data_IF_709596337215
#
_entry.id   IF_709596337215
#
_cell.length_a   1.000
_cell.length_b   1.000
_cell.length_c   1.000
_cell.angle_alpha   90.00
_cell.angle_beta   90.00
_cell.angle_gamma   90.00
#
_symmetry.space_group_name_H-M   'P 1'
#
loop_
_entity.id
_entity.type
_entity.pdbx_description
1 polymer ?
#
# COMPACT_ATOMS: atom_id res chain seq x y z
N UNK A 1 -23.81 14.91 70.81
CA UNK A 1 -25.15 15.56 70.92
C UNK A 1 -25.53 15.76 69.82
N UNK A 2 -26.98 15.55 70.32
CA UNK A 2 -28.12 16.15 69.64
C UNK A 2 -28.58 16.37 68.41
N UNK A 3 -29.57 15.56 67.70
CA UNK A 3 -31.20 15.29 68.12
C UNK A 3 -31.65 15.62 66.95
N UNK A 4 -32.54 15.30 66.27
CA UNK A 4 -34.00 14.51 66.61
C UNK A 4 -34.82 15.64 65.28
N UNK A 5 -35.57 14.85 64.47
CA UNK A 5 -36.88 14.30 64.54
C UNK A 5 -37.31 14.69 62.89
N UNK A 6 -37.70 13.76 62.09
CA UNK A 6 -39.23 13.46 61.47
C UNK A 6 -40.11 14.17 61.79
N UNK A 7 -40.97 14.11 60.63
CA UNK A 7 -42.31 14.12 60.33
C UNK A 7 -42.73 14.03 59.22
N UNK A 8 -43.66 12.92 59.28
CA UNK A 8 -44.79 12.29 58.41
C UNK A 8 -45.81 12.92 58.54
N UNK A 9 -46.51 13.12 57.22
CA UNK A 9 -48.05 12.97 56.75
C UNK A 9 -48.53 13.07 55.69
N UNK A 10 -49.52 12.29 55.44
CA UNK A 10 -50.45 11.75 54.65
C UNK A 10 -50.94 12.26 54.38
N UNK A 11 -51.76 12.79 52.58
CA UNK A 11 -53.18 12.60 52.60
C UNK A 11 -53.47 12.36 51.22
N UNK A 12 -54.36 11.35 50.71
CA UNK A 12 -55.13 10.62 49.66
C UNK A 12 -56.07 11.71 49.28
N UNK A 13 -56.49 11.50 48.23
CA UNK A 13 -57.47 10.59 47.50
C UNK A 13 -58.15 11.57 46.13
N UNK A 14 -58.50 10.79 44.87
CA UNK A 14 -59.21 10.71 43.68
C UNK A 14 -59.36 11.96 43.58
N UNK A 15 -58.92 11.73 41.47
CA UNK A 15 -60.25 10.85 40.88
C UNK A 15 -59.71 11.20 39.58
N UNK A 16 -60.11 9.67 39.03
CA UNK A 16 -60.57 9.50 37.53
C UNK A 16 -59.82 10.12 36.23
N UNK A 17 -59.25 9.23 35.90
CA UNK A 17 -60.11 9.23 33.89
C UNK A 17 -59.43 9.65 32.97
N UNK A 18 -58.19 9.29 32.48
CA UNK A 18 -57.93 9.46 31.46
C UNK A 18 -57.01 8.19 30.72
N UNK A 19 -57.60 7.04 29.78
CA UNK A 19 -57.29 6.17 29.37
C UNK A 19 -56.14 6.80 27.82
N UNK A 20 -54.80 6.57 28.18
CA UNK A 20 -54.23 7.01 26.57
C UNK A 20 -52.87 6.22 26.77
N UNK A 21 -53.24 5.20 25.92
CA UNK A 21 -52.29 4.18 25.34
C UNK A 21 -50.98 4.63 25.57
N UNK A 22 -50.37 4.85 26.30
CA UNK A 22 -48.44 4.83 25.96
C UNK A 22 -48.09 3.80 25.35
N UNK A 23 -47.14 4.09 23.90
CA UNK A 23 -46.53 2.96 23.64
C UNK A 23 -45.45 2.49 24.46
N UNK A 24 -44.62 1.80 24.60
CA UNK A 24 -43.36 1.80 25.42
C UNK A 24 -42.41 2.21 24.58
N UNK A 25 -41.52 2.75 24.99
CA UNK A 25 -40.75 3.36 24.44
C UNK A 25 -39.18 2.54 23.95
N UNK A 26 -38.84 2.04 22.80
CA UNK A 26 -37.75 0.71 22.87
C UNK A 26 -37.13 1.48 23.51
N UNK A 27 -36.02 1.06 24.47
CA UNK A 27 -35.31 1.23 24.92
C UNK A 27 -34.18 1.41 23.89
N UNK A 28 -32.70 2.38 23.79
CA UNK A 28 -31.86 2.15 22.65
C UNK A 28 -31.15 0.94 23.52
N UNK A 29 -31.31 -0.03 22.26
CA UNK A 29 -29.88 -1.20 22.94
C UNK A 29 -28.56 -0.78 22.31
N UNK A 30 -27.62 -0.45 23.71
CA UNK A 30 -26.88 -0.60 23.54
C UNK A 30 -25.90 -0.82 22.38
N UNK A 31 -25.43 -0.13 21.35
CA UNK A 31 -24.92 -0.87 20.66
C UNK A 31 -23.63 -1.30 20.89
N UNK A 32 -23.41 -3.03 21.65
CA UNK A 32 -22.11 -3.05 21.75
C UNK A 32 -20.93 -3.06 20.38
N UNK A 33 -20.55 -2.09 20.59
CA UNK A 33 -19.00 -2.42 19.71
C UNK A 33 -18.65 -3.72 19.67
N UNK A 34 -18.51 -4.43 18.28
CA UNK A 34 -18.22 -6.02 18.20
C UNK A 34 -16.77 -5.57 18.70
N UNK A 35 -15.99 -6.33 19.68
CA UNK A 35 -14.24 -5.74 20.18
C UNK A 35 -13.87 -6.02 18.69
N UNK A 36 -13.02 -4.83 18.28
CA UNK A 36 -11.90 -4.79 17.41
C UNK A 36 -11.32 -6.01 17.09
N UNK A 37 -11.38 -6.96 15.98
CA UNK A 37 -10.12 -7.77 15.79
C UNK A 37 -8.93 -7.20 16.28
N UNK A 38 -8.05 -8.06 16.95
CA UNK A 38 -6.72 -7.44 17.40
C UNK A 38 -5.94 -7.06 15.80
N UNK A 39 -5.72 -6.28 15.79
CA UNK A 39 -4.93 -5.56 14.40
C UNK A 39 -3.45 -6.17 14.60
N UNK A 40 -3.25 -6.62 13.52
CA UNK A 40 -1.13 -7.31 13.10
C UNK A 40 -0.38 -6.03 13.49
N UNK A 41 0.16 -6.78 14.70
CA UNK A 41 1.25 -5.65 15.05
C UNK A 41 1.94 -5.23 13.99
N UNK A 42 2.44 -4.16 13.84
CA UNK A 42 3.19 -2.96 12.62
C UNK A 42 4.67 -3.46 12.90
N UNK A 43 5.63 -4.11 12.66
CA UNK A 43 7.03 -3.72 12.62
C UNK A 43 8.13 -2.92 12.29
N UNK A 44 8.95 -2.30 12.64
CA UNK A 44 9.59 -1.66 12.04
C UNK A 44 11.46 -2.48 12.04
N UNK A 45 12.31 -3.11 11.43
CA UNK A 45 13.24 -3.56 11.38
C UNK A 45 14.48 -2.57 11.13
N UNK A 46 15.59 -2.23 12.27
CA UNK A 46 16.54 -1.42 11.98
C UNK A 46 17.89 -1.98 10.98
N UNK A 47 18.18 -1.54 10.67
CA UNK A 47 19.60 -2.21 9.91
C UNK A 47 20.72 -2.81 10.91
N UNK A 48 20.93 -3.43 11.39
CA UNK A 48 21.97 -3.86 12.19
C UNK A 48 22.98 -3.37 12.64
N UNK A 49 23.34 -2.79 13.50
CA UNK A 49 25.24 -2.44 13.78
C UNK A 49 26.37 -3.39 13.79
N UNK A 50 27.09 -2.90 12.45
CA UNK A 50 28.78 -3.31 12.81
C UNK A 50 29.67 -3.29 13.38
N UNK A 51 29.67 -4.48 14.98
CA UNK A 51 30.77 -3.85 15.41
C UNK A 51 32.09 -4.56 15.36
N UNK A 52 32.39 -5.07 14.23
CA UNK A 52 33.30 -5.50 13.75
C UNK A 52 34.65 -4.16 13.51
N UNK A 53 35.67 -4.39 13.39
CA UNK A 53 36.82 -3.99 12.87
C UNK A 53 36.95 -3.62 11.62
N UNK A 54 36.03 -4.13 10.60
CA UNK A 54 35.63 -4.32 9.08
C UNK A 54 34.51 -3.54 8.59
N UNK A 55 34.92 -2.76 7.86
CA UNK A 55 33.88 -1.78 7.12
C UNK A 55 33.72 -2.78 5.74
N UNK A 56 34.34 -3.71 5.13
CA UNK A 56 33.63 -4.01 4.20
C UNK A 56 32.61 -4.81 4.34
N UNK A 57 32.32 -5.00 5.39
CA UNK A 57 30.77 -5.70 6.59
C UNK A 57 29.69 -5.04 6.68
N UNK A 58 29.49 -4.12 6.57
CA UNK A 58 28.87 -2.85 7.15
C UNK A 58 27.18 -3.35 5.86
N UNK A 59 27.79 -3.69 4.60
CA UNK A 59 26.31 -3.99 4.31
C UNK A 59 25.41 -5.45 4.46
N UNK A 60 26.00 -5.88 5.55
CA UNK A 60 25.44 -7.16 5.93
C UNK A 60 24.14 -6.39 7.09
N UNK A 61 24.33 -5.24 7.75
CA UNK A 61 23.14 -4.05 8.49
C UNK A 61 22.47 -4.20 7.56
N UNK A 62 21.84 -4.18 6.38
CA UNK A 62 20.97 -3.67 5.82
C UNK A 62 20.51 -4.93 5.12
N UNK A 63 21.37 -6.01 4.92
CA UNK A 63 21.12 -7.41 4.47
C UNK A 63 20.56 -8.19 5.42
N UNK A 64 20.77 -8.06 7.10
CA UNK A 64 20.19 -8.48 7.90
C UNK A 64 18.57 -8.38 8.49
N UNK A 65 18.65 -7.21 8.20
CA UNK A 65 16.98 -6.38 8.34
C UNK A 65 16.12 -6.69 7.29
N UNK A 66 16.40 -6.65 6.00
CA UNK A 66 15.86 -7.07 4.49
C UNK A 66 15.52 -8.46 4.79
N UNK A 67 16.68 -9.45 4.96
CA UNK A 67 15.64 -10.75 5.04
C UNK A 67 15.46 -11.58 6.54
N UNK A 68 15.59 -10.36 7.21
CA UNK A 68 14.69 -10.78 8.79
C UNK A 68 13.20 -10.03 7.97
N UNK A 69 13.01 -8.91 7.73
CA UNK A 69 11.70 -8.49 6.84
C UNK A 69 11.13 -9.47 6.05
N UNK A 70 11.57 -10.14 5.06
CA UNK A 70 11.11 -11.06 4.14
C UNK A 70 10.58 -12.36 4.54
N UNK A 71 11.44 -12.70 5.88
CA UNK A 71 11.12 -14.06 6.92
C UNK A 71 9.71 -13.91 7.35
N UNK A 72 9.63 -12.92 7.94
CA UNK A 72 8.63 -11.82 8.67
C UNK A 72 7.21 -11.99 8.06
N UNK A 73 7.17 -11.24 6.89
CA UNK A 73 6.20 -11.34 6.10
C UNK A 73 5.89 -12.25 5.38
N UNK A 74 6.42 -13.47 5.02
CA UNK A 74 6.33 -14.55 4.40
C UNK A 74 5.71 -15.55 5.45
N UNK A 75 5.46 -15.30 6.59
CA UNK A 75 4.49 -16.10 7.93
C UNK A 75 3.50 -14.75 8.56
N UNK A 76 3.12 -14.13 7.33
CA UNK A 76 1.93 -12.82 7.70
C UNK A 76 2.17 -11.76 8.74
N UNK A 77 3.52 -11.67 9.45
CA UNK A 77 3.91 -10.64 10.35
C UNK A 77 3.75 -9.21 9.30
N UNK A 78 3.22 -7.81 9.55
CA UNK A 78 3.02 -6.56 8.73
C UNK A 78 4.36 -6.17 9.51
N UNK A 79 5.89 -5.99 7.94
CA UNK A 79 6.86 -5.50 8.25
C UNK A 79 7.01 -3.97 7.69
N UNK A 80 7.55 -3.12 8.02
CA UNK A 80 7.23 -1.72 7.53
C UNK A 80 8.71 -2.43 6.67
N UNK A 81 8.60 -1.32 5.18
CA UNK A 81 9.50 -1.07 3.76
C UNK A 81 10.63 -0.88 4.57
N UNK A 82 11.40 -1.10 3.70
CA UNK A 82 13.39 -0.17 4.18
C UNK A 82 12.52 1.45 3.30
N UNK A 83 11.97 1.31 2.76
CA UNK A 83 11.29 2.73 1.67
C UNK A 83 10.54 3.28 2.95
N UNK A 84 9.58 2.66 3.72
CA UNK A 84 8.78 3.42 4.50
C UNK A 84 9.20 4.16 5.38
N UNK A 85 10.13 2.97 6.29
CA UNK A 85 11.55 3.54 7.09
C UNK A 85 12.05 4.80 6.56
N UNK A 86 12.74 4.95 5.15
CA UNK A 86 13.32 5.74 4.63
C UNK A 86 12.68 7.53 4.89
N UNK A 87 11.97 7.40 4.13
CA UNK A 87 9.95 8.21 3.56
C UNK A 87 9.77 8.29 5.33
N UNK A 88 9.81 7.65 6.64
CA UNK A 88 10.08 8.31 7.48
C UNK A 88 11.14 9.10 8.52
N UNK A 89 12.32 8.57 7.92
CA UNK A 89 13.49 8.99 8.50
C UNK A 89 13.55 10.75 7.45
N UNK A 90 13.74 10.67 6.12
CA UNK A 90 13.29 12.23 5.40
C UNK A 90 12.64 12.79 5.87
N UNK A 91 11.11 12.69 6.66
CA UNK A 91 9.91 12.96 6.71
C UNK A 91 10.75 14.19 8.56
N UNK A 92 11.56 13.52 9.40
CA UNK A 92 11.79 13.59 10.80
C UNK A 92 13.29 14.67 10.58
N UNK A 93 14.08 14.67 9.05
CA UNK A 93 15.03 15.02 9.21
C UNK A 93 16.08 14.61 9.55
N UNK A 94 15.88 12.56 9.70
CA UNK A 94 17.49 12.09 10.14
C UNK A 94 18.22 11.67 8.88
N UNK A 95 19.34 11.79 8.79
CA UNK A 95 20.25 10.94 7.64
C UNK A 95 20.08 8.96 7.59
N UNK A 96 19.93 8.64 6.89
CA UNK A 96 19.52 7.47 6.66
C UNK A 96 21.22 6.17 7.35
N UNK A 97 22.38 7.10 7.09
CA UNK A 97 23.44 6.37 7.74
C UNK A 97 23.34 6.79 9.11
N UNK A 98 22.70 7.51 9.41
CA UNK A 98 23.41 8.09 11.22
C UNK A 98 23.25 6.53 11.80
N UNK A 99 23.60 6.23 12.79
CA UNK A 99 23.36 5.79 14.64
C UNK A 99 22.93 5.84 15.21
N UNK A 100 21.51 5.37 15.45
CA UNK A 100 20.15 5.65 16.51
C UNK A 100 21.08 5.26 17.55
N UNK A 101 20.35 6.07 18.67
CA UNK A 101 20.09 5.60 20.00
C UNK A 101 18.76 5.04 20.16
N UNK A 102 18.50 3.80 21.33
CA UNK A 102 17.16 3.37 21.46
C UNK A 102 16.18 4.61 21.47
N UNK A 103 16.38 5.66 22.18
CA UNK A 103 15.40 6.33 21.89
C UNK A 103 15.04 6.96 20.96
N UNK A 104 15.75 7.45 20.06
CA UNK A 104 15.79 7.87 18.70
C UNK A 104 15.00 6.44 17.63
N UNK A 105 15.37 5.52 17.91
CA UNK A 105 14.46 4.24 17.12
C UNK A 105 13.50 4.26 17.69
N UNK A 106 12.68 4.32 19.09
CA UNK A 106 11.62 4.37 19.57
C UNK A 106 10.71 5.20 19.13
N UNK A 107 11.18 7.00 18.81
CA UNK A 107 10.72 8.03 18.55
C UNK A 107 10.70 7.92 17.01
N UNK A 108 11.45 7.14 15.80
CA UNK A 108 11.61 6.90 14.58
C UNK A 108 10.17 5.66 14.75
N UNK A 109 9.80 4.60 15.76
CA UNK A 109 9.08 3.59 15.01
C UNK A 109 7.68 4.43 14.97
N UNK A 110 7.55 5.04 16.51
CA UNK A 110 6.17 5.82 16.30
C UNK A 110 5.72 6.77 15.89
N UNK A 111 6.85 7.82 14.77
CA UNK A 111 6.51 8.79 13.92
C UNK A 111 6.28 7.23 12.04
N UNK A 112 6.38 6.43 12.52
CA UNK A 112 6.24 5.05 11.45
C UNK A 112 4.89 4.78 11.59
N UNK A 113 4.08 4.69 13.03
CA UNK A 113 2.75 4.01 13.19
C UNK A 113 3.17 2.75 13.39
N UNK A 114 4.61 2.17 14.08
CA UNK A 114 5.42 0.64 14.33
C UNK A 114 4.57 0.77 15.45
N UNK A 115 3.85 -0.81 16.09
CA UNK A 115 3.63 -1.20 17.10
C UNK A 115 5.21 -1.40 18.13
N UNK A 116 5.94 -2.57 17.23
CA UNK A 116 7.33 -2.68 18.01
C UNK A 116 8.51 -2.18 16.91
N UNK A 117 9.82 -2.38 17.19
CA UNK A 117 11.06 -2.74 16.44
C UNK A 117 11.37 -3.86 16.59
N UNK A 118 12.30 -3.75 15.74
CA UNK A 118 13.77 -4.79 16.04
C UNK A 118 15.27 -4.38 15.60
N UNK A 119 15.94 -4.09 16.54
CA UNK A 119 17.07 -3.57 16.32
C UNK A 119 18.33 -5.02 16.76
N UNK A 120 19.65 -4.74 16.10
CA UNK A 120 20.63 -5.87 16.33
C UNK A 120 22.03 -5.59 16.26
N UNK A 121 22.79 -5.99 16.26
CA UNK A 121 24.34 -5.90 15.98
C UNK A 121 25.12 -7.52 15.27
N UNK A 122 25.88 -6.99 14.82
CA UNK A 122 26.87 -8.14 14.74
C UNK A 122 28.40 -7.71 14.87
N UNK A 123 28.69 -8.64 15.48
CA UNK A 123 30.82 -8.62 15.20
C UNK A 123 30.90 -10.29 14.47
N UNK A 124 32.49 -9.84 13.41
CA UNK A 124 33.36 -10.35 12.87
C UNK A 124 34.44 -10.01 13.37
N UNK A 125 35.23 -11.53 14.25
CA UNK A 125 36.24 -11.72 15.02
C UNK A 125 37.93 -12.40 14.37
N UNK A 126 37.43 -12.24 12.75
CA UNK A 126 38.23 -12.69 11.63
C UNK A 126 37.82 -14.56 11.35
N UNK A 127 36.93 -15.20 11.94
CA UNK A 127 36.72 -16.36 12.64
C UNK A 127 35.13 -17.47 12.23
N UNK A 128 34.82 -15.93 13.16
CA UNK A 128 33.57 -16.15 13.94
C UNK A 128 32.95 -14.82 13.90
N UNK A 129 31.05 -14.91 13.23
CA UNK A 129 30.19 -13.94 13.49
C UNK A 129 29.43 -14.49 13.94
N UNK A 130 29.12 -13.36 15.25
CA UNK A 130 28.30 -13.22 16.56
C UNK A 130 27.34 -12.18 15.96
N UNK A 131 25.71 -12.57 16.08
CA UNK A 131 24.66 -11.77 15.68
C UNK A 131 24.32 -11.95 16.71
N UNK A 132 23.11 -10.70 17.29
CA UNK A 132 22.49 -10.42 18.71
C UNK A 132 21.76 -9.62 17.85
N UNK A 133 20.21 -9.66 18.36
CA UNK A 133 19.08 -9.13 17.84
C UNK A 133 17.84 -8.46 19.22
N UNK A 134 17.14 -7.93 19.43
CA UNK A 134 16.08 -7.44 20.44
C UNK A 134 15.10 -7.02 19.74
N UNK A 135 13.97 -7.68 20.58
CA UNK A 135 12.62 -7.07 19.70
C UNK A 135 12.21 -5.84 21.52
N UNK A 136 11.35 -4.86 20.48
CA UNK A 136 11.21 -3.38 21.74
C UNK A 136 9.50 -3.23 21.66
N UNK A 137 8.33 -3.87 22.05
CA UNK A 137 7.42 -3.40 21.72
C UNK A 137 6.81 -1.50 22.10
N UNK A 138 5.91 -1.34 21.73
CA UNK A 138 5.83 0.55 22.32
C UNK A 138 4.48 0.50 23.44
N UNK A 139 3.82 -0.61 22.89
CA UNK A 139 2.64 -0.67 23.85
C UNK A 139 1.87 -1.65 23.96
N UNK A 140 1.61 -2.37 24.97
CA UNK A 140 2.51 -2.06 26.54
C UNK A 140 4.28 -2.00 26.27
N UNK A 141 4.99 -1.01 26.92
CA UNK A 141 6.00 -1.38 26.60
C UNK A 141 6.95 -2.78 26.98
N UNK A 142 7.41 -3.55 26.10
CA UNK A 142 8.16 -4.54 26.58
C UNK A 142 9.65 -4.67 25.48
N UNK A 143 10.67 -5.09 26.56
CA UNK A 143 12.12 -5.41 25.29
C UNK A 143 12.19 -6.79 26.01
N UNK A 144 12.57 -7.55 24.65
CA UNK A 144 12.98 -9.26 24.82
C UNK A 144 14.39 -9.11 25.38
N UNK A 145 14.67 -10.06 26.29
CA UNK A 145 15.94 -10.51 26.07
C UNK A 145 16.77 -10.48 24.60
N UNK A 146 18.18 -10.57 24.93
CA UNK A 146 19.12 -10.70 23.65
C UNK A 146 18.87 -12.04 22.94
N UNK A 147 18.35 -12.19 21.72
CA UNK A 147 18.40 -13.15 20.70
C UNK A 147 19.90 -13.31 20.39
N UNK A 148 21.02 -14.30 20.57
CA UNK A 148 21.84 -14.59 19.70
C UNK A 148 22.08 -15.49 19.15
N UNK A 149 22.67 -15.36 17.95
CA UNK A 149 23.66 -16.84 17.18
C UNK A 149 24.83 -16.33 16.77
N UNK A 150 25.72 -17.48 16.94
CA UNK A 150 27.11 -18.01 16.58
C UNK A 150 27.66 -18.29 15.61
N UNK A 151 28.39 -18.39 14.05
CA UNK A 151 28.18 -19.22 13.18
C UNK A 151 30.06 -19.17 12.32
N UNK A 152 30.20 -19.34 11.70
CA UNK A 152 31.13 -18.66 10.75
C UNK A 152 30.08 -18.41 9.35
N UNK A 153 31.44 -17.73 8.67
CA UNK A 153 30.75 -16.62 7.61
C UNK A 153 30.49 -17.76 6.38
N UNK A 154 30.85 -18.95 6.47
CA UNK A 154 29.87 -19.95 5.48
C UNK A 154 28.36 -20.61 5.71
N UNK A 155 27.92 -20.57 6.85
CA UNK A 155 27.33 -20.54 7.76
C UNK A 155 26.34 -19.51 8.17
N UNK A 156 26.30 -18.45 8.05
CA UNK A 156 25.47 -17.14 8.66
C UNK A 156 24.39 -17.01 8.06
N UNK A 157 24.06 -17.33 6.90
CA UNK A 157 22.81 -17.03 6.25
C UNK A 157 21.96 -18.12 7.44
N UNK A 158 22.23 -19.02 7.59
CA UNK A 158 21.60 -20.22 8.46
C UNK A 158 21.50 -19.79 9.90
N UNK A 159 22.35 -19.42 10.35
CA UNK A 159 22.36 -18.20 11.57
C UNK A 159 21.64 -17.11 11.88
N UNK A 160 21.25 -16.52 10.73
CA UNK A 160 20.74 -15.59 10.89
C UNK A 160 19.44 -15.97 10.93
N UNK A 161 18.61 -16.82 9.93
CA UNK A 161 17.62 -17.69 9.70
C UNK A 161 17.24 -18.32 11.41
N UNK A 162 18.11 -19.06 12.20
CA UNK A 162 17.37 -19.16 13.55
C UNK A 162 16.82 -17.84 13.97
N UNK A 163 18.27 -16.76 14.15
CA UNK A 163 17.80 -15.45 14.83
C UNK A 163 17.05 -14.42 14.48
N UNK A 164 16.53 -14.87 13.27
CA UNK A 164 14.98 -14.49 12.46
C UNK A 164 13.58 -15.25 12.88
N UNK A 165 13.88 -16.60 13.97
CA UNK A 165 12.44 -17.15 14.13
C UNK A 165 12.60 -17.05 15.23
N UNK A 166 13.60 -16.32 16.12
CA UNK A 166 13.47 -16.28 17.77
C UNK A 166 12.83 -14.94 17.46
N UNK A 167 12.97 -14.24 16.59
CA UNK A 167 11.93 -12.84 16.29
C UNK A 167 11.16 -13.18 16.13
N UNK A 168 10.53 -13.99 15.25
CA UNK A 168 9.15 -14.17 14.51
C UNK A 168 8.40 -14.57 16.31
N UNK A 169 9.23 -15.89 16.67
CA UNK A 169 8.67 -16.10 18.16
C UNK A 169 8.15 -15.06 19.48
N UNK A 170 8.94 -14.00 19.09
CA UNK A 170 8.43 -12.88 20.41
C UNK A 170 7.78 -12.01 19.76
N UNK A 171 7.24 -11.77 18.34
CA UNK A 171 6.12 -11.33 18.10
C UNK A 171 5.22 -11.42 18.03
N UNK A 172 5.07 -12.82 17.45
CA UNK A 172 3.87 -13.55 17.31
C UNK A 172 3.99 -14.94 17.56
N UNK A 173 3.74 -15.43 19.15
CA UNK A 173 3.78 -16.53 20.25
C UNK A 173 3.40 -17.63 19.49
N UNK A 174 1.79 -17.20 18.83
CA UNK A 174 1.14 -18.26 17.88
C UNK A 174 1.73 -19.02 17.01
N UNK A 175 2.72 -18.87 16.30
CA UNK A 175 3.54 -19.14 15.22
C UNK A 175 4.61 -20.54 15.81
N UNK A 176 4.93 -20.06 17.21
CA UNK A 176 6.04 -21.03 17.89
C UNK A 176 5.28 -21.88 18.96
N UNK A 177 4.88 -23.59 18.37
CA UNK A 177 4.39 -24.06 19.34
C UNK A 177 5.33 -24.25 20.39
N UNK A 178 4.14 -24.34 21.84
CA UNK A 178 5.01 -24.75 22.96
C UNK A 178 5.74 -26.21 23.17
N UNK A 179 6.93 -26.45 23.19
CA UNK A 179 8.11 -26.89 23.45
C UNK A 179 7.85 -28.78 22.56
N UNK A 180 8.34 -28.58 21.29
CA UNK A 180 7.94 -29.70 21.14
C UNK A 180 8.11 -29.97 19.48
N UNK A 181 7.39 -28.70 18.34
CA UNK A 181 7.48 -28.90 16.96
C UNK A 181 8.40 -28.54 16.26
N UNK A 182 9.54 -29.35 16.26
CA UNK A 182 11.02 -29.06 15.41
C UNK A 182 10.69 -28.97 14.21
N UNK A 183 9.97 -29.44 13.27
CA UNK A 183 9.68 -29.25 12.05
C UNK A 183 9.42 -27.80 11.54
N UNK A 184 8.66 -27.08 12.21
CA UNK A 184 8.66 -25.74 12.03
C UNK A 184 9.45 -24.45 12.15
N UNK A 185 10.46 -24.66 13.32
CA UNK A 185 12.00 -24.06 12.90
C UNK A 185 12.36 -24.61 11.87
N UNK A 186 12.79 -26.25 11.88
CA UNK A 186 13.54 -26.21 10.87
C UNK A 186 13.64 -26.08 9.10
N UNK A 187 12.21 -25.75 9.18
CA UNK A 187 11.45 -25.63 7.64
C UNK A 187 12.01 -23.43 7.59
N UNK A 188 11.57 -23.24 8.73
CA UNK A 188 11.83 -21.59 8.47
C UNK A 188 13.43 -21.14 8.19
N UNK A 189 14.31 -22.27 9.37
CA UNK A 189 15.76 -21.75 9.40
C UNK A 189 16.17 -22.12 8.62
N UNK A 190 16.14 -23.29 7.69
CA UNK A 190 16.82 -23.60 6.30
C UNK A 190 16.29 -21.91 5.61
N UNK A 191 17.91 -22.05 5.05
CA UNK A 191 18.04 -20.88 3.93
C UNK A 191 16.74 -21.30 2.60
N UNK A 192 16.40 -20.21 1.58
CA UNK A 192 16.57 -20.74 0.29
C UNK A 192 17.22 -21.86 0.06
N UNK A 193 17.35 -23.08 -0.73
CA UNK A 193 18.15 -23.64 -0.71
C UNK A 193 19.51 -23.47 -1.57
N UNK A 194 19.23 -22.17 -2.25
CA UNK A 194 20.68 -21.62 -3.16
C UNK A 194 20.78 -20.44 -2.81
N UNK A 195 20.36 -19.34 -1.87
CA UNK A 195 20.67 -18.30 -1.26
C UNK A 195 22.14 -18.01 -0.83
N UNK A 196 22.87 -17.22 -1.92
CA UNK A 196 24.15 -16.71 -1.42
C UNK A 196 24.23 -15.84 -1.10
N UNK A 197 25.66 -15.97 -0.32
CA UNK A 197 25.97 -14.38 0.33
C UNK A 197 26.29 -12.88 -0.43
N UNK A 198 27.16 -13.45 -1.51
CA UNK A 198 27.28 -12.27 -2.69
C UNK A 198 25.90 -12.43 -3.41
N UNK A 199 25.35 -12.73 -3.60
CA UNK A 199 23.70 -12.66 -4.35
C UNK A 199 23.46 -11.25 -3.56
N UNK A 200 23.52 -11.29 -2.17
CA UNK A 200 22.55 -11.03 -0.96
C UNK A 200 23.54 -9.49 -1.08
N UNK A 201 24.89 -9.45 -1.01
CA UNK A 201 25.70 -8.76 -1.06
C UNK A 201 25.50 -7.32 -2.47
N UNK A 202 25.35 -8.10 -3.40
CA UNK A 202 24.92 -7.58 -4.32
C UNK A 202 23.98 -6.76 -4.64
N UNK A 203 22.41 -7.05 -3.82
CA UNK A 203 21.37 -6.80 -3.74
C UNK A 203 21.40 -5.42 -3.02
N UNK A 204 21.70 -5.94 -2.09
CA UNK A 204 22.36 -4.15 -0.52
C UNK A 204 23.01 -3.59 -1.29
N UNK A 205 24.40 -3.91 -2.27
CA UNK A 205 24.14 -2.60 -2.75
C UNK A 205 23.42 -2.13 -3.82
N UNK A 206 22.57 -2.96 -4.39
CA UNK A 206 22.21 -1.81 -5.32
C UNK A 206 20.87 -1.13 -4.59
N UNK A 207 20.68 -1.93 -3.64
CA UNK A 207 19.17 -0.90 -2.64
C UNK A 207 19.95 0.20 -2.15
N UNK A 208 20.99 0.26 -1.35
CA UNK A 208 21.84 1.50 -0.87
C UNK A 208 22.60 2.04 -1.99
N UNK A 209 23.02 1.91 -3.24
CA UNK A 209 23.78 2.28 -4.23
C UNK A 209 22.86 3.91 -5.08
N UNK A 210 23.99 4.62 -5.31
CA UNK A 210 23.21 5.84 -5.87
C UNK A 210 22.33 5.87 -7.19
N UNK A 211 21.35 6.75 -7.43
CA UNK A 211 20.80 6.21 -8.68
C UNK A 211 21.39 6.14 -9.92
N UNK A 212 21.34 4.96 -11.17
CA UNK A 212 21.50 4.91 -11.93
C UNK A 212 22.18 2.94 -12.19
N UNK A 213 23.61 3.21 -13.03
CA UNK A 213 23.89 1.97 -13.60
C UNK A 213 24.35 1.11 -13.07
N UNK A 214 24.92 1.59 -11.80
CA UNK A 214 25.31 0.97 -10.79
C UNK A 214 24.93 0.44 -10.12
N UNK A 215 23.50 0.94 -9.50
CA UNK A 215 22.21 0.28 -8.94
C UNK A 215 21.85 -0.85 -9.71
N UNK A 216 21.36 -0.93 -11.28
CA UNK A 216 21.09 -1.47 -12.04
C UNK A 216 22.02 -2.49 -12.04
N UNK A 217 23.47 -2.09 -12.06
CA UNK A 217 24.45 -3.53 -12.45
C UNK A 217 24.26 -4.55 -11.02
N UNK A 218 24.07 -4.04 -9.65
CA UNK A 218 24.15 -4.55 -8.55
C UNK A 218 23.10 -5.44 -8.86
N UNK A 219 21.53 -5.26 -8.84
CA UNK A 219 20.60 -5.77 -8.60
C UNK A 219 20.51 -7.21 -9.87
N UNK A 220 21.08 -6.98 -11.14
CA UNK A 220 21.13 -7.43 -12.16
C UNK A 220 21.61 -8.77 -11.98
N UNK A 221 23.21 -8.69 -10.94
CA UNK A 221 23.82 -9.87 -10.91
C UNK A 221 23.67 -10.07 -9.35
N UNK A 222 22.62 -9.71 -8.47
CA UNK A 222 21.63 -10.34 -7.77
C UNK A 222 20.82 -11.52 -8.28
N UNK A 223 20.17 -11.17 -9.14
CA UNK A 223 19.21 -11.75 -9.63
C UNK A 223 20.03 -12.93 -10.65
N UNK A 224 21.10 -12.38 -11.04
CA UNK A 224 22.03 -13.65 -11.93
C UNK A 224 22.41 -15.03 -11.04
N UNK A 225 23.04 -14.34 -9.63
CA UNK A 225 23.56 -15.12 -8.72
C UNK A 225 22.64 -16.29 -8.09
N UNK A 226 21.20 -15.48 -8.22
CA UNK A 226 20.14 -16.41 -7.61
C UNK A 226 18.98 -16.06 -8.27
N UNK A 227 18.76 -17.31 -9.07
CA UNK A 227 17.54 -16.79 -9.90
C UNK A 227 16.62 -17.14 -9.46
N UNK A 228 16.56 -17.52 -8.41
CA UNK A 228 15.24 -18.21 -7.61
C UNK A 228 14.73 -17.19 -6.50
N UNK A 229 15.54 -16.27 -6.17
CA UNK A 229 14.53 -14.97 -5.46
C UNK A 229 14.22 -13.70 -5.87
N UNK A 230 12.97 -13.84 -5.71
CA UNK A 230 12.19 -12.56 -6.20
C UNK A 230 12.32 -11.30 -6.20
N UNK A 231 13.10 -11.06 -4.88
CA UNK A 231 13.42 -9.57 -4.09
C UNK A 231 14.21 -8.88 -5.53
N UNK A 232 15.28 -9.22 -6.02
CA UNK A 232 16.21 -8.80 -7.13
C UNK A 232 15.51 -8.24 -8.43
N UNK A 233 14.31 -9.42 -9.09
CA UNK A 233 13.56 -8.75 -9.82
C UNK A 233 12.55 -8.19 -9.94
N UNK A 234 11.92 -8.07 -8.47
CA UNK A 234 11.31 -6.74 -8.12
C UNK A 234 11.22 -5.73 -8.20
N UNK A 235 12.47 -5.37 -7.46
CA UNK A 235 13.38 -4.18 -7.75
C UNK A 235 14.18 -3.60 -8.72
N UNK A 236 14.12 -4.82 -9.64
CA UNK A 236 14.66 -4.18 -11.14
C UNK A 236 13.40 -3.73 -11.75
N UNK A 237 12.21 -4.41 -11.88
CA UNK A 237 10.51 -4.62 -12.17
C UNK A 237 10.36 -3.03 -11.78
N UNK A 238 10.54 -2.59 -10.43
CA UNK A 238 10.35 -1.55 -10.16
C UNK A 238 11.00 -0.04 -10.52
N UNK A 239 12.44 -0.66 -11.02
CA UNK A 239 13.05 1.02 -11.70
C UNK A 239 12.47 0.82 -12.73
N UNK A 240 12.41 0.01 -13.81
CA UNK A 240 12.34 0.24 -14.99
C UNK A 240 10.43 0.63 -14.93
N UNK A 241 9.89 0.65 -13.93
CA UNK A 241 8.20 0.89 -14.15
C UNK A 241 8.78 2.39 -13.96
N UNK A 242 9.50 3.00 -12.96
CA UNK A 242 9.72 4.22 -12.32
C UNK A 242 10.04 4.88 -13.59
N UNK A 243 11.04 4.28 -14.44
CA UNK A 243 11.50 5.27 -15.30
C UNK A 243 10.85 5.21 -16.84
N UNK A 244 9.18 4.59 -16.81
CA UNK A 244 8.35 4.35 -17.81
C UNK A 244 8.53 3.15 -19.10
N UNK A 245 9.70 2.40 -18.85
CA UNK A 245 10.04 1.38 -19.44
C UNK A 245 9.52 0.07 -19.33
N UNK A 246 7.94 0.07 -19.47
CA UNK A 246 7.34 -0.93 -19.32
C UNK A 246 7.55 -2.37 -19.88
N UNK A 247 8.59 -2.63 -21.40
CA UNK A 247 9.05 -3.97 -21.74
C UNK A 247 10.06 -4.52 -21.12
N UNK A 248 11.09 -3.69 -20.29
CA UNK A 248 12.18 -4.15 -19.34
C UNK A 248 11.34 -4.36 -18.22
N UNK A 249 10.20 -3.67 -17.53
CA UNK A 249 9.43 -3.51 -16.45
C UNK A 249 8.74 -5.46 -16.45
N UNK A 250 8.32 -5.88 -17.13
CA UNK A 250 6.90 -6.66 -17.40
C UNK A 250 7.97 -8.01 -16.79
N UNK A 251 9.36 -7.73 -17.99
CA UNK A 251 10.44 -9.31 -18.40
C UNK A 251 10.86 -9.42 -17.03
N UNK A 252 10.76 -8.55 -15.93
CA UNK A 252 11.39 -8.68 -14.18
C UNK A 252 10.21 -8.86 -13.56
N UNK A 253 9.11 -8.52 -13.50
CA UNK A 253 7.58 -8.47 -13.46
C UNK A 253 7.49 -9.92 -13.28
N UNK A 254 7.79 -10.51 -14.34
CA UNK A 254 7.16 -12.13 -14.64
C UNK A 254 7.96 -13.04 -13.67
N UNK A 255 9.11 -12.61 -12.82
CA UNK A 255 9.94 -13.26 -12.07
C UNK A 255 8.95 -13.68 -10.77
N UNK A 256 8.08 -12.78 -10.15
CA UNK A 256 7.71 -12.35 -9.20
C UNK A 256 6.46 -13.00 -9.20
N UNK A 257 6.62 -14.24 -7.88
CA UNK A 257 5.23 -14.59 -7.84
C UNK A 257 4.23 -13.99 -7.14
N UNK A 258 2.86 -13.96 -7.85
CA UNK A 258 1.86 -13.16 -7.27
C UNK A 258 1.36 -13.53 -5.92
N UNK A 259 2.01 -15.04 -5.39
CA UNK A 259 1.18 -14.91 -3.52
C UNK A 259 2.43 -14.61 -3.05
N UNK A 260 3.83 -14.15 -3.56
CA UNK A 260 4.69 -12.99 -2.25
C UNK A 260 4.30 -11.95 -1.89
N UNK A 261 4.92 -11.19 -0.92
CA UNK A 261 4.66 -10.13 -0.01
C UNK A 261 4.71 -9.17 -1.56
N UNK A 262 5.38 -8.91 -2.01
CA UNK A 262 5.73 -8.06 -3.17
C UNK A 262 4.34 -8.18 -4.65
N UNK A 263 3.87 -9.57 -4.91
CA UNK A 263 3.70 -10.07 -5.39
C UNK A 263 2.47 -8.92 -6.02
N UNK A 264 1.34 -8.15 -4.89
CA UNK A 264 0.33 -7.58 -5.42
C UNK A 264 0.47 -6.37 -6.31
N UNK A 265 1.74 -5.28 -5.85
CA UNK A 265 2.54 -4.23 -6.27
C UNK A 265 2.97 -4.87 -7.90
N UNK A 266 3.68 -6.01 -8.02
CA UNK A 266 4.55 -6.43 -9.31
C UNK A 266 2.94 -6.56 -9.94
N UNK A 267 1.63 -7.37 -9.97
CA UNK A 267 0.93 -7.49 -10.52
C UNK A 267 0.31 -6.48 -11.08
N UNK A 268 -0.37 -5.45 -10.22
CA UNK A 268 -0.68 -4.09 -10.20
C UNK A 268 0.01 -3.36 -11.39
N UNK A 269 1.69 -3.43 -11.27
CA UNK A 269 2.32 -2.59 -12.05
C UNK A 269 2.60 -3.09 -13.38
N UNK A 270 2.54 -4.65 -13.94
CA UNK A 270 1.94 -5.56 -14.67
C UNK A 270 0.61 -4.92 -15.40
N UNK A 271 -0.20 -4.55 -14.82
CA UNK A 271 -1.51 -4.26 -15.58
C UNK A 271 -0.86 -2.76 -15.97
N UNK A 272 -0.28 -2.21 -15.47
CA UNK A 272 -0.19 -0.43 -15.53
C UNK A 272 0.61 -0.83 -16.95
N UNK A 273 1.52 -1.34 -16.88
CA UNK A 273 2.40 -1.51 -18.57
C UNK A 273 1.85 -1.93 -19.51
N UNK A 274 0.82 -3.11 -19.05
CA UNK A 274 -0.33 -3.42 -20.23
C UNK A 274 -0.57 -2.51 -20.74
N UNK A 275 -1.64 -1.26 -20.23
CA UNK A 275 -2.54 -0.84 -20.75
C UNK A 275 -1.73 0.25 -21.27
N UNK A 276 -0.36 0.79 -20.98
CA UNK A 276 0.21 1.33 -21.75
C UNK A 276 1.04 1.22 -22.89
N UNK A 277 0.81 -0.59 -22.93
CA UNK A 277 1.37 -0.67 -24.40
C UNK A 277 -0.16 -0.82 -25.10
N UNK A 278 -0.96 -0.70 -24.74
CA UNK A 278 -2.31 -1.22 -25.46
C UNK A 278 -2.75 -2.00 -25.31
N UNK A 279 -2.02 -3.23 -24.29
CA UNK A 279 -2.74 -4.85 -24.44
C UNK A 279 -3.95 -4.34 -23.27
N UNK A 280 -5.19 -4.15 -23.20
CA UNK A 280 -6.36 -4.47 -22.32
C UNK A 280 -6.84 -5.43 -22.34
N UNK A 281 -6.02 -6.42 -22.87
CA UNK A 281 -6.50 -7.78 -22.48
C UNK A 281 -5.67 -8.63 -21.52
N UNK A 282 -4.56 -8.25 -21.46
CA UNK A 282 -4.02 -8.43 -20.39
C UNK A 282 -3.94 -7.81 -19.01
N UNK A 283 -3.97 -6.82 -19.28
CA UNK A 283 -4.55 -5.58 -18.47
C UNK A 283 -5.43 -6.12 -17.59
N UNK A 284 -6.58 -6.17 -18.10
CA UNK A 284 -7.54 -6.95 -17.63
C UNK A 284 -7.89 -8.08 -17.00
N UNK A 285 -6.70 -8.86 -16.86
CA UNK A 285 -6.70 -10.61 -16.66
C UNK A 285 -5.67 -10.09 -15.09
N UNK A 286 -4.65 -8.76 -15.54
CA UNK A 286 -3.56 -8.64 -14.53
C UNK A 286 -4.67 -8.09 -13.17
N UNK A 287 -5.42 -6.97 -13.29
CA UNK A 287 -5.89 -6.52 -12.34
C UNK A 287 -7.57 -7.16 -11.46
N UNK A 288 -8.35 -8.14 -12.56
CA UNK A 288 -9.26 -9.01 -12.35
C UNK A 288 -8.60 -10.30 -11.10
N UNK A 289 -6.87 -10.92 -11.38
CA UNK A 289 -6.83 -11.95 -10.78
C UNK A 289 -6.06 -10.97 -9.66
N UNK A 290 -6.09 -9.78 -9.39
CA UNK A 290 -5.32 -9.23 -8.19
C UNK A 290 -6.56 -8.92 -7.72
N UNK A 291 -7.82 -8.47 -7.77
CA UNK A 291 -9.12 -8.05 -7.27
C UNK A 291 -9.62 -9.75 -6.79
N UNK A 292 -9.13 -11.16 -7.29
CA UNK A 292 -10.16 -11.96 -6.89
C UNK A 292 -9.20 -12.25 -5.84
N UNK A 293 -8.24 -12.16 -5.24
CA UNK A 293 -7.50 -11.85 -4.21
C UNK A 293 -7.43 -11.31 -2.70
N UNK A 294 -8.52 -10.10 -3.08
CA UNK A 294 -9.45 -9.36 -2.33
C UNK A 294 -10.76 -9.96 -1.69
N UNK A 295 -11.37 -10.87 -2.35
CA UNK A 295 -12.54 -11.38 -2.94
C UNK A 295 -12.25 -12.46 -1.80
N UNK A 296 -10.97 -13.58 -1.18
CA UNK A 296 -10.98 -14.61 -0.89
C UNK A 296 -11.34 -14.11 0.50
N UNK A 297 -12.44 -14.13 1.15
CA UNK A 297 -12.85 -13.86 2.60
C UNK A 297 -12.60 -15.10 3.75
N UNK A 298 -12.17 -14.61 4.33
CA UNK A 298 -12.18 -16.10 5.82
C UNK A 298 -10.43 -16.52 5.79
N UNK A 299 -9.49 -16.14 4.50
CA UNK A 299 -8.40 -16.38 5.07
C UNK A 299 -7.70 -14.66 5.80
N UNK A 300 -6.38 -15.54 6.51
CA UNK A 300 -5.46 -14.12 7.05
C UNK A 300 -4.57 -13.33 6.02
N UNK A 301 -4.88 -13.76 4.94
CA UNK A 301 -4.31 -12.69 3.73
C UNK A 301 -5.04 -12.39 2.63
N UNK A 302 -6.32 -11.93 2.69
CA UNK A 302 -7.01 -11.04 1.95
C UNK A 302 -6.54 -9.93 2.23
N UNK A 303 -6.33 -9.34 0.92
CA UNK A 303 -5.74 -7.95 0.73
C UNK A 303 -6.68 -6.80 0.62
N UNK A 304 -6.61 -6.06 1.03
CA UNK A 304 -7.81 -4.46 0.78
C UNK A 304 -8.17 -4.42 -0.50
N UNK A 305 -9.60 -4.21 -0.59
CA UNK A 305 -9.41 -3.62 -1.82
C UNK A 305 -9.25 -1.65 -2.13
N UNK A 306 -8.75 -1.84 -3.53
CA UNK A 306 -8.38 -0.40 -3.43
C UNK A 306 -8.72 0.27 -4.38
N UNK A 307 -8.91 1.56 -4.85
CA UNK A 307 -9.70 2.22 -5.51
C UNK A 307 -9.15 2.06 -6.90
N UNK A 308 -7.82 1.86 -6.89
CA UNK A 308 -7.16 2.30 -7.99
C UNK A 308 -6.91 0.83 -8.66
N UNK A 309 -7.50 -0.68 -7.82
CA UNK A 309 -7.33 -1.95 -8.39
C UNK A 309 -8.70 -1.62 -9.49
N UNK A 310 -9.99 -1.30 -9.10
CA UNK A 310 -11.05 -0.67 -10.00
C UNK A 310 -11.25 0.10 -11.22
N UNK A 311 -10.55 1.52 -10.81
CA UNK A 311 -10.60 2.13 -11.61
C UNK A 311 -9.32 1.48 -12.85
N UNK A 312 -8.40 0.93 -12.77
CA UNK A 312 -7.64 0.08 -14.04
C UNK A 312 -7.95 -0.85 -14.46
N UNK A 313 -8.75 -1.42 -13.76
CA UNK A 313 -9.80 -2.51 -14.23
C UNK A 313 -10.73 -2.21 -15.39
N UNK A 314 -11.53 -1.17 -14.60
CA UNK A 314 -12.80 -0.36 -15.64
C UNK A 314 -11.96 0.49 -16.72
N UNK A 315 -10.67 0.34 -16.99
CA UNK A 315 -9.98 1.39 -17.67
C UNK A 315 -9.82 -0.11 -19.14
N UNK A 316 -9.45 -0.85 -18.65
CA UNK A 316 -8.99 -2.15 -19.39
C UNK A 316 -10.43 -2.09 -20.08
N UNK A 317 -11.39 -2.49 -19.70
CA UNK A 317 -12.99 -3.16 -19.69
C UNK A 317 -12.89 -2.54 -20.55
N UNK A 318 -13.35 -0.48 -20.74
CA UNK A 318 -13.63 0.47 -21.30
C UNK A 318 -12.42 0.39 -22.82
N UNK A 319 -11.41 -0.06 -22.59
CA UNK A 319 -10.52 -0.27 -24.29
C UNK A 319 -11.17 -1.63 -24.85
N UNK A 320 -11.87 -2.67 -23.71
CA UNK A 320 -11.97 -3.41 -24.67
C UNK A 320 -13.62 -3.10 -25.44
N UNK A 321 -14.31 -2.25 -25.08
CA UNK A 321 -15.53 -2.00 -25.49
C UNK A 321 -16.43 -2.12 -24.50
N UNK A 322 -16.29 -3.26 -23.48
CA UNK A 322 -17.40 -3.82 -22.35
C UNK A 322 -17.46 -2.47 -21.27
N UNK A 323 -18.12 -1.03 -22.12
CA UNK A 323 -18.23 -0.03 -21.26
C UNK A 323 -19.06 0.04 -19.83
N UNK A 324 -19.93 -0.67 -20.52
CA UNK A 324 -21.63 -1.18 -18.74
C UNK A 324 -20.24 -1.84 -17.99
N UNK A 325 -19.62 -2.94 -18.20
CA UNK A 325 -18.32 -3.64 -16.93
C UNK A 325 -17.44 -2.47 -16.36
N UNK A 326 -17.07 -1.89 -17.52
CA UNK A 326 -15.95 -0.55 -16.68
C UNK A 326 -16.64 0.58 -15.87
N UNK A 327 -18.20 0.99 -15.89
CA UNK A 327 -18.80 1.93 -15.45
C UNK A 327 -19.38 1.26 -14.04
N UNK A 328 -19.30 -0.24 -13.85
CA UNK A 328 -19.63 -0.33 -12.52
C UNK A 328 -18.12 -0.31 -12.13
N UNK A 329 -17.04 -0.65 -12.14
CA UNK A 329 -15.66 -1.23 -11.50
C UNK A 329 -15.46 1.03 -11.20
N UNK A 330 -15.59 1.66 -12.05
CA UNK A 330 -15.33 2.92 -12.08
C UNK A 330 -16.26 3.12 -10.94
N UNK A 331 -17.70 3.27 -10.86
CA UNK A 331 -18.29 3.60 -9.13
C UNK A 331 -17.79 2.96 -8.58
N UNK A 332 -17.57 1.55 -8.17
CA UNK A 332 -16.48 0.67 -7.12
C UNK A 332 -15.42 1.83 -6.98
N UNK A 333 -15.11 2.36 -7.58
CA UNK A 333 -13.37 2.92 -7.57
C UNK A 333 -14.09 4.29 -6.56
N UNK A 334 -15.05 4.95 -7.29
CA UNK A 334 -15.45 6.43 -6.82
C UNK A 334 -15.92 6.09 -5.07
N UNK A 335 -16.59 5.08 -5.15
CA UNK A 335 -17.23 4.48 -3.99
C UNK A 335 -16.08 4.28 -2.92
N UNK A 336 -14.89 3.81 -2.86
CA UNK A 336 -13.82 3.33 -2.27
C UNK A 336 -13.42 4.86 -1.82
N UNK A 337 -13.33 5.54 -3.00
CA UNK A 337 -12.15 7.27 -3.00
C UNK A 337 -13.33 7.94 -3.56
N UNK A 338 -14.29 8.82 -2.73
CA UNK A 338 -15.17 9.70 -3.27
C UNK A 338 -14.37 11.18 -3.84
N UNK A 339 -13.39 11.76 -3.65
CA UNK A 339 -12.52 13.00 -3.90
C UNK A 339 -11.79 12.48 -4.95
N UNK A 340 -11.59 11.62 -5.54
CA UNK A 340 -10.85 11.15 -6.79
C UNK A 340 -11.37 11.91 -7.70
N UNK A 341 -11.38 13.11 -8.48
CA UNK A 341 -11.72 13.68 -9.91
C UNK A 341 -12.05 12.35 -11.13
N UNK A 342 -10.44 11.81 -11.36
CA UNK A 342 -10.51 11.05 -12.39
C UNK A 342 -11.39 9.82 -12.03
N UNK A 343 -11.83 9.22 -11.21
CA UNK A 343 -12.70 7.94 -11.04
C UNK A 343 -14.31 8.68 -12.22
N UNK A 344 -14.67 9.62 -11.63
CA UNK A 344 -15.80 10.63 -11.98
C UNK A 344 -15.54 10.94 -13.59
N UNK A 345 -14.53 10.77 -13.97
CA UNK A 345 -13.96 11.20 -15.42
C UNK A 345 -14.21 9.99 -16.23
N UNK A 346 -14.02 8.89 -15.37
CA UNK A 346 -13.70 7.69 -16.11
C UNK A 346 -15.36 7.56 -16.22
N UNK A 347 -16.09 7.41 -15.59
CA UNK A 347 -17.82 7.14 -15.25
C UNK A 347 -18.32 7.64 -15.89
N UNK A 348 -17.97 9.14 -16.54
CA UNK A 348 -18.77 9.78 -17.65
C UNK A 348 -18.38 9.52 -18.73
N UNK A 349 -16.92 9.29 -19.21
CA UNK A 349 -16.48 8.40 -20.23
C UNK A 349 -17.14 7.47 -20.85
N UNK A 350 -17.23 6.51 -19.40
CA UNK A 350 -18.19 4.92 -20.30
C UNK A 350 -19.76 5.23 -20.28
N UNK A 351 -20.16 6.38 -19.54
CA UNK A 351 -21.69 6.87 -20.05
C UNK A 351 -21.52 7.58 -21.42
N UNK A 352 -20.88 8.32 -21.80
CA UNK A 352 -21.08 8.48 -23.09
C UNK A 352 -20.26 7.82 -24.36
N UNK A 353 -19.81 6.74 -23.91
CA UNK A 353 -19.13 5.36 -24.82
C UNK A 353 -20.36 4.98 -25.05
N UNK A 354 -21.54 4.74 -24.04
CA UNK A 354 -22.42 3.70 -24.13
C UNK A 354 -23.79 4.49 -24.30
N UNK A 355 -23.32 5.73 -25.17
CA UNK A 355 -24.63 7.15 -25.41
C UNK A 355 -25.73 7.25 -24.58
N UNK A 356 -25.27 7.25 -23.29
CA UNK A 356 -25.57 8.13 -21.94
C UNK A 356 -25.36 9.34 -21.86
N UNK A 357 -25.35 10.40 -22.65
CA UNK A 357 -24.40 11.06 -22.74
C UNK A 357 -25.48 12.31 -20.93
N UNK A 358 -26.52 12.26 -21.19
CA UNK A 358 -27.40 13.41 -20.26
C UNK A 358 -26.94 12.61 -18.66
N UNK A 359 -26.99 10.96 -18.85
CA UNK A 359 -26.20 11.20 -17.63
C UNK A 359 -24.52 11.40 -16.93
N UNK A 360 -23.84 11.14 -18.09
CA UNK A 360 -22.22 12.05 -18.29
C UNK A 360 -22.32 12.99 -17.29
N UNK A 361 -23.23 13.95 -17.05
CA UNK A 361 -23.37 15.43 -17.26
C UNK A 361 -22.96 15.95 -15.52
N UNK A 362 -23.52 14.77 -14.41
CA UNK A 362 -23.35 15.13 -13.05
C UNK A 362 -21.90 14.67 -12.84
N UNK A 363 -21.51 13.49 -12.88
CA UNK A 363 -20.35 13.14 -12.71
C UNK A 363 -18.81 13.93 -13.48
N UNK A 364 -19.50 14.80 -14.36
CA UNK A 364 -18.82 15.71 -14.67
C UNK A 364 -18.24 17.21 -13.96
N UNK A 365 -19.44 17.37 -13.73
CA UNK A 365 -20.00 18.75 -12.49
C UNK A 365 -19.03 18.55 -11.39
N UNK A 366 -19.05 16.90 -10.76
CA UNK A 366 -18.83 16.60 -9.73
C UNK A 366 -16.95 16.71 -9.76
N UNK A 367 -16.53 15.68 -10.66
CA UNK A 367 -15.40 15.79 -11.22
C UNK A 367 -14.40 17.52 -11.01
N UNK A 368 -15.40 18.30 -11.66
CA UNK A 368 -14.78 20.09 -11.98
C UNK A 368 -14.75 20.19 -10.57
N UNK A 369 -15.64 20.20 -9.46
CA UNK A 369 -15.88 20.98 -8.32
C UNK A 369 -14.67 20.10 -7.56
N UNK A 370 -14.06 19.34 -7.87
CA UNK A 370 -12.53 18.35 -6.98
C UNK A 370 -11.39 19.22 -7.31
N UNK A 371 -11.58 18.95 -8.86
CA UNK A 371 -10.26 19.89 -9.48
C UNK A 371 -11.32 20.31 -10.54
N UNK A 372 -11.14 22.00 -10.21
CA UNK A 372 -11.78 22.97 -11.04
C UNK A 372 -10.36 23.71 -12.43
N UNK A 373 -9.35 23.32 -12.02
CA UNK A 373 -8.23 23.45 -13.21
C UNK A 373 -8.13 22.55 -13.75
N UNK A 374 -8.65 21.14 -13.83
CA UNK A 374 -8.85 20.32 -15.09
C UNK A 374 -9.28 20.64 -16.68
N UNK A 375 -8.47 21.01 -17.41
CA UNK A 375 -8.87 21.51 -18.85
C UNK A 375 -9.75 20.44 -19.24
N UNK A 376 -9.35 18.97 -19.26
CA UNK A 376 -9.96 18.17 -20.16
C UNK A 376 -11.11 18.08 -19.63
N UNK A 377 -11.06 17.78 -18.17
CA UNK A 377 -12.76 17.60 -17.86
C UNK A 377 -13.54 18.12 -18.22
N UNK A 378 -13.15 19.91 -17.77
CA UNK A 378 -13.86 21.16 -18.82
C UNK A 378 -14.25 20.69 -20.37
N UNK A 379 -13.09 20.38 -21.04
CA UNK A 379 -13.42 20.28 -22.17
C UNK A 379 -14.89 19.26 -22.12
N UNK A 380 -14.42 18.42 -21.95
CA UNK A 380 -15.50 17.08 -22.22
C UNK A 380 -16.90 17.20 -21.37
N UNK A 381 -17.40 18.24 -20.12
CA UNK A 381 -18.37 18.51 -20.41
C UNK A 381 -18.81 19.90 -20.91
N UNK A 382 -17.95 20.26 -21.66
CA UNK A 382 -18.38 21.49 -22.53
C UNK A 382 -19.11 20.37 -23.72
N UNK A 383 -18.38 19.79 -24.49
CA UNK A 383 -19.07 19.16 -25.65
C UNK A 383 -20.06 17.95 -25.48
N UNK A 384 -20.22 17.44 -24.06
CA UNK A 384 -21.34 16.62 -23.60
C UNK A 384 -22.54 17.81 -23.62
N UNK A 385 -22.37 18.68 -23.13
CA UNK A 385 -23.59 19.71 -22.96
C UNK A 385 -24.05 20.25 -24.28
N UNK A 386 -23.34 20.49 -25.12
CA UNK A 386 -23.09 21.06 -26.48
C UNK A 386 -24.10 19.89 -27.25
N UNK A 387 -23.52 18.51 -26.80
CA UNK A 387 -24.48 17.00 -27.66
C UNK A 387 -25.74 17.45 -27.05
N UNK A 388 -25.66 17.86 -25.91
CA UNK A 388 -27.42 17.88 -25.34
C UNK A 388 -28.68 18.72 -25.65
N UNK A 389 -27.81 20.29 -26.63
CA UNK A 389 -28.39 21.40 -26.40
C UNK A 389 -28.37 22.67 -25.87
N UNK A 390 -27.85 21.99 -24.90
CA UNK A 390 -27.11 22.82 -23.60
C UNK A 390 -26.68 24.02 -23.81
N UNK A 391 -26.76 24.60 -24.71
CA UNK A 391 -25.57 25.82 -25.20
C UNK A 391 -25.01 26.69 -24.45
N UNK A 392 -26.06 27.61 -23.56
CA UNK A 392 -26.03 28.45 -22.34
C UNK A 392 -25.12 27.87 -21.48
N UNK A 393 -25.07 26.88 -20.52
CA UNK A 393 -24.94 26.27 -20.28
C UNK A 393 -23.09 25.99 -20.47
N UNK A 394 -22.92 25.32 -21.33
CA UNK A 394 -21.18 25.63 -21.92
C UNK A 394 -20.92 26.24 -22.35
N UNK A 395 -21.63 27.77 -22.48
CA UNK A 395 -20.95 28.87 -22.61
C UNK A 395 -20.28 29.45 -21.36
N UNK A 396 -21.35 29.46 -20.67
CA UNK A 396 -21.09 29.70 -19.18
C UNK A 396 -19.84 29.24 -18.71
N UNK A 397 -19.21 28.25 -18.82
CA UNK A 397 -18.32 27.41 -17.86
C UNK A 397 -16.97 27.88 -19.28
N UNK A 398 -17.54 27.92 -20.32
CA UNK A 398 -16.32 28.82 -21.31
C UNK A 398 -16.14 29.89 -20.77
N UNK A 399 -16.51 30.43 -20.33
CA UNK A 399 -16.52 32.17 -20.20
C UNK A 399 -15.85 31.95 -18.66
N UNK A 400 -15.95 31.32 -17.66
CA UNK A 400 -15.06 31.09 -16.45
C UNK A 400 -13.52 30.53 -16.75
N UNK A 401 -12.96 30.51 -17.90
CA UNK A 401 -11.98 29.82 -18.31
C UNK A 401 -11.28 30.80 -19.17
N UNK A 402 -11.56 31.99 -19.65
CA UNK A 402 -11.43 32.97 -21.02
C UNK A 402 -10.59 33.39 -20.64
N UNK A 403 -8.89 33.43 -19.73
CA UNK A 403 -7.61 34.20 -19.02
C UNK A 403 -6.86 33.41 -19.79
N UNK A 404 -7.14 32.11 -19.57
CA UNK A 404 -5.54 31.29 -20.01
C UNK A 404 -5.97 30.63 -21.79
N UNK A 405 -5.47 31.14 -23.09
CA UNK A 405 -5.19 31.13 -24.27
C UNK A 405 -5.17 29.70 -24.79
N UNK A 406 -4.77 28.52 -23.90
CA UNK A 406 -5.35 26.98 -24.27
C UNK A 406 -6.39 26.61 -24.81
N UNK A 407 -6.61 26.19 -25.95
CA UNK A 407 -7.83 25.76 -26.32
C UNK A 407 -7.66 24.35 -27.26
N UNK A 408 -7.36 23.58 -25.99
CA UNK A 408 -7.92 22.30 -26.55
C UNK A 408 -9.07 21.44 -27.15
N UNK A 409 -8.72 20.84 -28.71
CA UNK A 409 -9.68 20.59 -29.61
C UNK A 409 -10.91 19.69 -28.67
N UNK A 410 -11.92 20.09 -28.89
CA UNK A 410 -13.14 19.57 -28.32
C UNK A 410 -12.84 18.09 -28.27
N UNK A 411 -12.98 16.99 -27.77
CA UNK A 411 -13.35 16.03 -27.79
C UNK A 411 -14.53 15.28 -28.72
N UNK A 412 -14.34 13.95 -29.81
CA UNK A 412 -14.94 14.17 -30.48
C UNK A 412 -16.23 12.52 -29.87
N UNK A 413 -17.08 13.34 -29.39
CA UNK A 413 -18.36 11.91 -28.09
C UNK A 413 -18.61 11.21 -29.77
N UNK A 414 -18.59 11.50 -30.79
CA UNK A 414 -18.63 10.38 -31.32
C UNK A 414 -17.92 9.13 -31.80
N UNK A 415 -16.00 9.55 -31.34
CA UNK A 415 -15.19 7.94 -31.05
C UNK A 415 -15.09 7.64 -29.94
N UNK A 416 -15.85 6.42 -30.05
CA UNK A 416 -15.93 5.42 -29.02
C UNK A 416 -14.13 5.51 -28.66
N UNK A 417 -13.66 5.11 -29.69
CA UNK A 417 -11.81 4.34 -29.06
C UNK A 417 -11.12 5.64 -28.75
N UNK A 418 -10.99 6.70 -29.31
CA UNK A 418 -11.13 8.32 -28.70
C UNK A 418 -11.06 8.60 -27.09
N UNK A 419 -12.60 8.22 -27.22
CA UNK A 419 -12.89 8.61 -25.48
C UNK A 419 -12.32 7.51 -25.14
N UNK A 420 -12.02 6.43 -25.33
CA UNK A 420 -11.81 5.03 -24.27
C UNK A 420 -10.47 5.57 -24.12
N UNK A 421 -9.81 6.30 -24.85
CA UNK A 421 -8.23 6.42 -24.94
C UNK A 421 -7.77 7.77 -23.69
N UNK A 422 -9.15 8.58 -23.45
CA UNK A 422 -8.69 9.65 -22.57
C UNK A 422 -8.86 8.87 -21.14
N UNK A 423 -9.34 8.09 -20.87
CA UNK A 423 -9.53 7.35 -19.61
C UNK A 423 -8.13 6.93 -18.84
N UNK A 424 -8.64 7.63 -17.57
CA UNK A 424 -7.02 8.00 -16.83
C UNK A 424 -6.69 6.63 -15.73
N UNK A 425 -5.74 6.36 -16.12
CA UNK A 425 -5.08 5.79 -15.15
C UNK A 425 -4.56 5.53 -13.92
N UNK A 426 -4.69 4.90 -12.92
CA UNK A 426 -4.14 5.40 -11.81
C UNK A 426 -2.90 4.29 -11.86
N UNK A 427 -1.75 5.37 -11.72
CA UNK A 427 -0.34 4.66 -11.91
C UNK A 427 0.48 4.23 -10.37
N UNK A 428 -0.05 5.10 -9.29
CA UNK A 428 0.57 4.32 -7.68
C UNK A 428 -0.28 4.21 -7.13
N UNK A 429 0.11 3.00 -6.28
CA UNK A 429 -0.95 2.03 -5.54
C UNK A 429 -0.37 2.52 -4.55
N UNK A 430 -0.91 2.75 -3.01
CA UNK A 430 -0.69 2.94 -1.88
C UNK A 430 -0.43 1.44 -1.19
N UNK A 431 1.13 1.72 -0.80
CA UNK A 431 1.52 0.16 -0.44
C UNK A 431 0.99 -0.05 0.94
N UNK A 432 1.36 0.89 1.56
CA UNK A 432 0.78 0.80 3.02
C UNK A 432 -0.48 0.14 3.29
N UNK A 433 -1.43 0.05 2.55
CA UNK A 433 -2.90 -0.01 2.50
C UNK A 433 -2.71 -1.79 1.83
N UNK A 434 -1.80 -2.39 1.02
CA UNK A 434 -1.33 -3.38 0.55
C UNK A 434 -0.89 -4.85 1.57
N UNK A 435 -0.80 -4.47 2.80
CA UNK A 435 -0.01 -5.25 4.08
C UNK A 435 -1.60 -5.99 4.26
N UNK A 436 -1.19 -7.14 4.86
CA UNK A 436 -2.06 -7.86 5.73
C UNK A 436 -2.68 -6.79 7.25
N UNK A 437 -4.07 -6.66 7.40
CA UNK A 437 -4.38 -6.13 8.20
C UNK A 437 -4.20 -3.76 8.29
N UNK A 438 -4.10 -3.57 7.15
CA UNK A 438 -3.81 -2.42 6.32
C UNK A 438 -5.17 -1.75 6.36
N UNK A 439 -5.39 -1.28 7.28
CA UNK A 439 -7.16 -0.32 7.38
C UNK A 439 -6.63 0.71 6.87
N UNK A 440 -7.14 1.13 6.17
CA UNK A 440 -6.82 2.83 5.65
C UNK A 440 -7.68 3.57 6.92
N UNK A 441 -6.37 4.44 7.53
CA UNK A 441 -6.80 5.67 8.79
C UNK A 441 -8.08 6.31 8.57
N UNK A 442 -9.42 5.85 9.20
CA UNK A 442 -10.91 6.58 9.51
C UNK A 442 -9.83 7.72 9.42
N UNK A 443 -10.72 8.48 8.11
CA UNK A 443 -11.02 10.01 8.84
C UNK A 443 -8.95 10.90 7.99
N UNK A 444 -8.10 10.08 7.96
CA UNK A 444 -7.18 11.24 7.02
C UNK A 444 -7.36 11.08 5.88
N UNK A 445 -7.58 12.16 5.34
CA UNK A 445 -7.22 12.26 3.56
C UNK A 445 -5.75 11.63 3.19
N UNK A 446 -6.13 11.25 2.16
CA UNK A 446 -4.78 10.38 1.51
C UNK A 446 -3.55 10.97 1.32
N UNK A 447 -2.61 10.99 2.13
CA UNK A 447 -0.81 11.50 2.30
C UNK A 447 -0.84 12.51 0.94
N UNK A 448 -1.02 13.67 1.30
CA UNK A 448 -1.07 14.12 -0.45
C UNK A 448 -0.01 14.23 -1.22
N UNK A 449 -0.97 13.26 -2.30
CA UNK A 449 -0.32 13.44 -3.61
C UNK A 449 0.47 14.70 -4.23
N UNK A 450 1.66 14.44 -3.95
CA UNK A 450 2.41 16.09 -4.37
C UNK A 450 2.23 16.45 -5.89
N UNK A 451 1.10 17.18 -5.63
CA UNK A 451 1.00 17.97 -6.86
C UNK A 451 1.90 17.76 -8.37
N UNK A 452 2.15 16.75 -8.83
CA UNK A 452 2.88 16.59 -9.63
C UNK A 452 2.29 17.38 -10.91
N UNK A 453 2.80 18.75 -11.09
CA UNK A 453 2.21 19.45 -12.63
C UNK A 453 3.17 18.54 -13.58
N UNK A 454 1.98 18.54 -14.25
CA UNK A 454 2.31 17.96 -15.51
C UNK A 454 3.13 18.71 -16.52
N UNK A 455 4.07 18.44 -16.59
CA UNK A 455 5.44 18.93 -17.68
C UNK A 455 4.68 18.38 -18.86
N UNK A 456 3.73 19.63 -19.31
CA UNK A 456 3.14 19.13 -20.90
C UNK A 456 4.89 19.80 -21.91
N UNK A 457 5.18 18.69 -22.49
CA UNK A 457 6.87 18.90 -23.37
C UNK A 457 6.51 18.04 -23.99
N UNK A 458 6.04 18.22 -25.52
CA UNK A 458 5.93 17.77 -26.56
C UNK A 458 7.20 17.96 -26.80
N UNK A 459 7.65 16.96 -27.67
CA UNK A 459 8.25 16.55 -29.06
C UNK A 459 8.86 15.14 -29.09
N UNK A 460 8.16 15.20 -30.80
CA UNK A 460 8.36 13.35 -31.25
C UNK A 460 9.73 13.73 -32.47
N UNK A 461 10.64 13.20 -31.91
CA UNK A 461 10.71 12.17 -33.28
C UNK A 461 10.39 10.82 -32.75
#
# INVERSE_FOLDING_TARGET
MFRIMLFVVIAALCCAGFAGRARPAQSAGDARTAPAEPRSETLLIFPFENESRNADLDWLGEGFSELTAERLEDRGVNVLSRDDRLATLERIGLPDSARFSHATMIKIAADADADALVYGRYRFDGKTVMLEARVLRLSPPWLSQPFTETSTMADLLRAHARLAWKILCAVDQKQCPAQGASTDESSFSEPPPSLRLDALENFVRGLAGAEGEERLRSLREAARLEPAWDRPAFELGRIYFQRRDCDSALVWYSRVPPNRPDGPEASFATGVCHLARNDPGRADAAFAGLLERTRKTGQKESLPELPEMHNNLGVARLRLGKWSEAETEFERASALDPEEANYLINIALAKLIGKQASAAVAPLEHARKIDPDDKEAKALLIATLESLGRKPEAEAIRAEGAEGGDKAPPPNLQDGNGLARLARVSRDLDRTLLRPGGEAPEGQPPAGKGTHKAASGGENP
#
